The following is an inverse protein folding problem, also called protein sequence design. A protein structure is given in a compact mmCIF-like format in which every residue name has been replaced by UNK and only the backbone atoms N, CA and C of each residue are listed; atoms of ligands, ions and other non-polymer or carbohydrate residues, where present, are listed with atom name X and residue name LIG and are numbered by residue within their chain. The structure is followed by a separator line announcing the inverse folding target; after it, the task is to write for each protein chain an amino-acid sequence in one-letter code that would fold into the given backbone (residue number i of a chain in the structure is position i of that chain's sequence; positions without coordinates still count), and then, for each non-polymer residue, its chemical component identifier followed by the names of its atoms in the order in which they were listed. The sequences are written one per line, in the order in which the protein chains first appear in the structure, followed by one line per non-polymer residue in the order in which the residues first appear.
data_IF_583828482673
#
_entry.id   IF_583828482673
#
_cell.length_a   1.000
_cell.length_b   1.000
_cell.length_c   1.000
_cell.angle_alpha   90.00
_cell.angle_beta   90.00
_cell.angle_gamma   90.00
#
_symmetry.space_group_name_H-M   'P 1'
#
loop_
_entity.id
_entity.type
_entity.pdbx_description
1 polymer ?
#
# COMPACT_ATOMS: atom_id res chain seq x y z
N UNK A 1 -4.02 22.85 5.28
CA UNK A 1 -5.20 22.76 4.76
C UNK A 1 -6.65 22.26 5.87
N UNK A 2 -7.65 22.97 5.37
CA UNK A 2 -8.53 22.75 6.00
C UNK A 2 -9.87 21.89 5.48
N UNK A 3 -9.98 20.89 5.73
CA UNK A 3 -11.25 19.95 5.18
C UNK A 3 -12.25 19.70 5.85
N UNK A 4 -13.44 19.32 5.10
CA UNK A 4 -14.97 19.06 5.75
C UNK A 4 -15.05 17.24 5.59
N UNK A 5 -15.81 17.01 6.74
CA UNK A 5 -16.22 15.70 6.76
C UNK A 5 -17.75 15.97 6.27
N UNK A 6 -17.88 15.50 4.86
CA UNK A 6 -18.88 15.45 3.66
C UNK A 6 -20.54 14.24 4.49
N UNK A 7 -21.41 13.82 3.76
CA UNK A 7 -22.26 12.56 4.00
C UNK A 7 -21.61 11.49 3.85
N UNK A 8 -22.10 10.64 4.70
CA UNK A 8 -21.32 9.10 4.67
C UNK A 8 -20.05 8.96 5.50
N UNK A 9 -19.70 9.82 6.11
CA UNK A 9 -18.39 10.34 6.78
C UNK A 9 -17.22 10.27 5.43
N UNK A 10 -17.44 11.53 4.57
CA UNK A 10 -16.36 11.06 3.29
C UNK A 10 -15.77 12.37 3.19
N UNK A 11 -14.38 12.16 3.13
CA UNK A 11 -13.41 13.49 3.20
C UNK A 11 -12.94 13.60 1.52
N UNK A 12 -12.72 14.91 0.92
CA UNK A 12 -12.05 14.86 -0.15
C UNK A 12 -10.52 15.35 0.29
N UNK A 13 -9.64 14.12 0.00
CA UNK A 13 -8.32 14.26 0.09
C UNK A 13 -7.82 14.85 -0.85
N UNK A 14 -7.42 16.19 -0.69
CA UNK A 14 -6.42 17.49 -1.51
C UNK A 14 -5.51 16.93 -2.85
N UNK A 15 -5.99 17.34 -3.49
CA UNK A 15 -4.96 16.76 -5.39
C UNK A 15 -3.32 16.55 -4.58
N UNK A 16 -2.84 17.96 -4.34
CA UNK A 16 -1.34 17.73 -3.83
C UNK A 16 -0.99 16.09 -3.09
N UNK A 17 -1.77 16.10 -2.25
CA UNK A 17 -1.82 15.09 -1.01
C UNK A 17 -1.65 13.60 -1.37
N UNK A 18 -2.62 13.45 -3.14
CA UNK A 18 -3.34 12.56 -3.71
C UNK A 18 -2.29 12.32 -4.51
N UNK A 19 -1.06 13.43 -5.03
CA UNK A 19 0.19 13.10 -5.87
C UNK A 19 1.16 13.10 -5.64
N UNK A 20 1.70 13.48 -4.10
CA UNK A 20 2.57 13.02 -3.51
C UNK A 20 2.85 12.09 -2.73
N UNK A 21 1.50 11.24 -2.34
CA UNK A 21 1.51 9.97 -1.89
C UNK A 21 1.10 8.85 -3.13
N UNK A 22 1.40 9.13 -4.53
CA UNK A 22 0.74 8.08 -5.83
C UNK A 22 -0.38 7.52 -5.76
N UNK A 23 -1.03 7.91 -4.84
CA UNK A 23 -2.89 7.46 -4.50
C UNK A 23 -3.74 7.74 -5.84
N UNK A 24 -4.53 6.94 -6.20
CA UNK A 24 -5.78 7.29 -6.88
C UNK A 24 -6.84 6.63 -6.25
N UNK A 25 -7.89 6.89 -7.06
CA UNK A 25 -9.16 6.57 -6.99
C UNK A 25 -9.12 4.68 -6.96
N UNK A 26 -9.93 4.55 -5.74
CA UNK A 26 -10.11 3.04 -5.21
C UNK A 26 -8.34 2.26 -4.98
N UNK A 27 -8.16 3.03 -4.67
CA UNK A 27 -6.88 2.72 -3.27
C UNK A 27 -7.09 2.44 -2.45
N UNK A 28 -6.64 1.25 -1.68
CA UNK A 28 -7.49 0.90 -0.65
C UNK A 28 -6.43 1.74 0.64
N UNK A 29 -7.22 2.34 1.92
CA UNK A 29 -6.46 2.92 2.30
C UNK A 29 -6.79 2.75 4.24
N UNK A 30 -5.61 1.93 4.78
CA UNK A 30 -5.99 1.63 6.44
C UNK A 30 -6.20 2.90 6.96
N UNK A 31 -7.18 2.62 7.85
CA UNK A 31 -7.73 3.90 8.57
C UNK A 31 -7.82 3.51 10.20
N UNK A 32 -6.59 4.34 11.22
CA UNK A 32 -6.51 3.82 12.78
C UNK A 32 -7.14 5.35 13.26
N UNK A 33 -6.96 4.89 14.39
CA UNK A 33 -6.84 6.30 15.39
C UNK A 33 -5.74 6.48 16.00
N UNK A 34 -4.42 6.89 15.72
CA UNK A 34 -3.20 6.86 16.88
C UNK A 34 -3.31 8.38 17.56
N UNK A 35 -3.05 8.28 18.84
CA UNK A 35 -2.75 9.46 19.55
C UNK A 35 -3.66 10.70 18.84
N UNK A 36 -5.13 10.24 19.00
CA UNK A 36 -6.46 10.81 18.89
C UNK A 36 -6.10 11.44 17.65
N UNK A 37 -5.66 11.07 16.61
CA UNK A 37 -5.60 11.40 15.28
C UNK A 37 -6.06 10.61 14.07
N UNK A 38 -6.80 10.70 12.96
CA UNK A 38 -7.04 9.83 12.18
C UNK A 38 -5.67 9.26 11.00
N UNK A 39 -4.99 8.44 11.69
CA UNK A 39 -4.25 8.25 10.19
C UNK A 39 -4.78 6.95 9.18
N UNK A 40 -4.10 7.91 8.01
CA UNK A 40 -4.91 6.97 6.46
C UNK A 40 -3.47 6.43 6.18
N UNK A 41 -2.81 5.66 6.02
CA UNK A 41 -2.12 4.45 5.52
C UNK A 41 -2.25 3.90 4.05
N UNK A 42 -1.96 4.31 3.00
CA UNK A 42 -2.19 3.33 1.95
C UNK A 42 -1.53 1.63 1.69
N UNK A 43 -2.36 1.33 1.45
CA UNK A 43 -2.24 -0.24 1.46
C UNK A 43 -2.54 -0.94 0.10
N UNK A 44 -1.56 -2.23 -0.37
CA UNK A 44 -1.90 -2.81 -1.44
C UNK A 44 -2.42 -4.46 -0.82
N UNK A 45 -2.86 -4.94 -1.08
CA UNK A 45 -3.36 -6.46 -1.09
C UNK A 45 -2.23 -6.88 -2.04
N UNK A 46 -1.56 -7.78 -1.35
CA UNK A 46 -0.60 -8.50 -2.08
C UNK A 46 -1.58 -9.64 -2.13
N UNK A 47 -2.24 -10.34 -3.14
CA UNK A 47 -2.93 -11.70 -3.33
C UNK A 47 -1.49 -12.99 -4.04
N UNK A 48 -1.86 -14.16 -3.43
CA UNK A 48 -1.37 -15.21 -4.06
C UNK A 48 -1.19 -15.28 -5.77
N UNK A 49 -1.30 -14.77 -6.38
CA UNK A 49 -1.28 -14.43 -7.78
C UNK A 49 -0.47 -13.57 -7.89
N UNK A 50 -0.33 -12.38 -7.01
CA UNK A 50 0.77 -11.27 -7.19
C UNK A 50 2.26 -11.89 -6.85
N UNK A 51 1.76 -12.59 -5.71
CA UNK A 51 3.17 -13.40 -5.12
C UNK A 51 3.80 -14.53 -6.15
N UNK A 52 3.07 -15.35 -7.06
CA UNK A 52 3.57 -16.24 -8.35
C UNK A 52 4.07 -15.05 -9.21
N UNK A 53 3.47 -14.39 -9.83
CA UNK A 53 4.01 -12.97 -10.53
C UNK A 53 5.57 -12.18 -10.19
N UNK A 54 5.63 -12.01 -8.75
CA UNK A 54 6.95 -11.21 -8.25
C UNK A 54 7.57 -12.63 -8.13
N UNK A 55 7.47 -13.33 -7.75
CA UNK A 55 8.17 -15.44 -7.83
C UNK A 55 8.91 -15.10 -9.26
N UNK A 56 8.20 -14.73 -10.57
CA UNK A 56 8.18 -15.20 -11.64
C UNK A 56 9.37 -13.90 -12.35
N UNK A 57 9.43 -12.69 -11.65
CA UNK A 57 10.27 -11.28 -12.34
C UNK A 57 11.21 -11.73 -11.45
N UNK A 58 11.40 -11.85 -10.20
CA UNK A 58 12.75 -12.33 -9.48
C UNK A 58 13.50 -13.19 -10.02
N UNK A 59 13.21 -14.40 -9.87
CA UNK A 59 13.71 -15.45 -11.39
C UNK A 59 14.17 -14.54 -12.61
N UNK A 60 13.89 -13.75 -13.15
CA UNK A 60 14.07 -13.40 -14.48
C UNK A 60 15.80 -11.92 -13.99
N UNK A 61 15.96 -11.63 -13.02
CA UNK A 61 16.81 -10.86 -12.39
C UNK A 61 18.01 -11.65 -11.84
N UNK A 62 18.82 -11.54 -12.32
CA UNK A 62 20.40 -12.18 -11.38
C UNK A 62 20.86 -11.25 -10.04
N UNK A 63 19.89 -11.96 -9.39
CA UNK A 63 20.08 -11.77 -7.66
C UNK A 63 20.63 -12.59 -7.24
N UNK A 64 21.24 -12.45 -5.99
CA UNK A 64 21.88 -13.13 -5.08
C UNK A 64 20.58 -14.35 -4.70
N UNK A 65 20.64 -15.51 -4.10
CA UNK A 65 20.13 -16.52 -3.99
C UNK A 65 19.48 -16.30 -2.45
N UNK A 66 20.28 -15.49 -1.41
CA UNK A 66 19.98 -14.82 0.10
C UNK A 66 19.10 -13.64 -0.18
N UNK A 67 19.37 -12.61 -1.57
CA UNK A 67 18.36 -11.74 -1.69
C UNK A 67 16.83 -11.96 -1.67
N UNK A 68 16.99 -12.85 -3.04
CA UNK A 68 15.46 -13.68 -3.34
C UNK A 68 14.63 -14.71 -2.21
N UNK A 69 15.54 -14.79 -0.50
CA UNK A 69 15.11 -15.92 -0.30
C UNK A 69 14.33 -14.37 0.79
N UNK A 70 15.47 -13.61 0.95
CA UNK A 70 14.81 -12.67 2.34
C UNK A 70 13.27 -11.70 1.63
N UNK A 71 13.53 -11.69 0.26
CA UNK A 71 12.08 -11.21 -0.09
C UNK A 71 10.87 -11.54 -0.70
N UNK A 72 11.33 -13.21 -0.38
CA UNK A 72 10.02 -14.43 -0.03
C UNK A 72 9.73 -14.33 1.15
N UNK A 73 10.38 -14.27 2.12
CA UNK A 73 9.99 -14.51 3.34
C UNK A 73 9.57 -13.14 4.06
N UNK A 74 9.52 -12.27 3.06
CA UNK A 74 8.62 -10.82 3.60
C UNK A 74 7.49 -10.95 3.28
N UNK A 75 7.29 -11.55 1.63
CA UNK A 75 5.63 -11.79 1.15
C UNK A 75 5.09 -13.26 2.08
N UNK A 76 5.45 -14.02 2.42
CA UNK A 76 4.56 -15.23 2.72
C UNK A 76 4.60 -14.99 4.45
N UNK A 77 4.76 -14.24 4.76
CA UNK A 77 4.83 -13.62 6.15
C UNK A 77 3.52 -12.42 6.79
N UNK A 78 3.03 -12.21 5.36
CA UNK A 78 1.66 -10.92 5.63
C UNK A 78 0.42 -12.09 4.94
#
# INVERSE_FOLDING_TARGET
MIIEIKSKSQITIPKEIMQELNIDKGTNLECKVINGEIVLTPIKFIGKTDIEEIKKKLNDINISENEYNEIIGILERK
#
